data_IF_609323210768
#
_entry.id   IF_609323210768
#
_cell.length_a   1.000
_cell.length_b   1.000
_cell.length_c   1.000
_cell.angle_alpha   90.00
_cell.angle_beta   90.00
_cell.angle_gamma   90.00
#
_symmetry.space_group_name_H-M   'P 1'
#
loop_
_entity.id
_entity.type
_entity.pdbx_description
1 polymer ?
#
# COMPACT_ATOMS: atom_id res chain seq x y z
N UNK A 1 28.62 15.43 -3.49
CA UNK A 1 29.06 16.40 -4.79
C UNK A 1 29.23 15.17 -5.67
N UNK A 2 30.39 14.25 -6.02
CA UNK A 2 30.13 13.50 -6.68
C UNK A 2 29.17 12.60 -7.59
N UNK A 3 28.43 11.77 -6.32
CA UNK A 3 27.04 11.21 -6.48
C UNK A 3 25.98 11.94 -7.31
N UNK A 4 26.03 13.43 -6.76
CA UNK A 4 25.00 14.36 -7.62
C UNK A 4 25.19 14.17 -8.80
N UNK A 5 26.52 14.73 -9.37
CA UNK A 5 27.21 15.00 -10.77
C UNK A 5 25.94 12.97 -11.23
N UNK A 6 26.60 12.29 -10.55
CA UNK A 6 26.53 10.64 -11.44
C UNK A 6 24.52 10.38 -11.26
N UNK A 7 23.77 10.95 -10.27
CA UNK A 7 22.31 10.89 -10.54
C UNK A 7 21.63 11.57 -11.19
N UNK A 8 22.27 12.77 -11.44
CA UNK A 8 21.83 13.88 -12.71
C UNK A 8 22.59 14.29 -13.60
N UNK A 9 22.91 14.04 -14.81
CA UNK A 9 23.77 14.40 -15.56
C UNK A 9 23.42 15.46 -16.29
N UNK A 10 21.93 15.85 -16.69
CA UNK A 10 21.64 16.61 -17.24
C UNK A 10 21.30 18.08 -16.65
N UNK A 11 22.24 19.17 -16.99
CA UNK A 11 22.19 20.37 -15.97
C UNK A 11 21.19 21.05 -16.64
N UNK A 12 20.10 21.13 -17.59
CA UNK A 12 18.52 21.76 -17.73
C UNK A 12 17.69 20.61 -16.87
N UNK A 13 17.61 20.04 -16.81
CA UNK A 13 17.05 18.97 -15.83
C UNK A 13 17.03 19.21 -14.26
N UNK A 14 18.32 19.34 -13.78
CA UNK A 14 18.74 19.91 -12.61
C UNK A 14 18.24 21.54 -12.73
N UNK A 15 18.86 22.26 -13.11
CA UNK A 15 18.17 23.50 -13.44
C UNK A 15 16.26 23.97 -13.44
N UNK A 16 15.66 22.71 -13.99
CA UNK A 16 14.06 23.19 -13.81
C UNK A 16 13.63 22.68 -12.27
N UNK A 17 14.32 21.67 -11.82
CA UNK A 17 14.10 20.70 -10.96
C UNK A 17 14.68 21.98 -9.50
N UNK A 18 15.40 22.53 -9.50
CA UNK A 18 16.24 23.12 -8.39
C UNK A 18 15.30 24.27 -7.89
N UNK A 19 13.96 24.82 -9.02
CA UNK A 19 13.43 26.15 -8.54
C UNK A 19 12.41 25.25 -7.83
N UNK A 20 11.92 23.90 -7.80
CA UNK A 20 11.01 23.49 -7.30
C UNK A 20 11.35 22.10 -6.07
N UNK A 21 12.50 21.56 -5.91
CA UNK A 21 12.75 20.97 -5.25
C UNK A 21 13.97 21.28 -4.38
N UNK A 22 14.19 21.26 -2.76
CA UNK A 22 14.94 21.89 -2.25
C UNK A 22 16.20 20.60 -1.85
N UNK A 23 16.85 21.33 -1.25
CA UNK A 23 18.52 20.01 -1.69
C UNK A 23 17.79 18.90 -1.14
N UNK A 24 16.89 18.88 0.45
CA UNK A 24 16.58 17.61 1.58
C UNK A 24 16.10 16.72 0.47
N UNK A 25 15.44 17.50 -0.92
CA UNK A 25 14.47 16.18 -1.82
C UNK A 25 16.25 15.66 -2.95
N UNK A 26 16.68 16.17 -3.11
CA UNK A 26 17.75 15.66 -4.16
C UNK A 26 18.89 14.54 -2.86
N UNK A 27 19.03 14.99 -1.45
CA UNK A 27 19.60 13.79 -0.45
C UNK A 27 19.07 12.80 -0.59
N UNK A 28 17.34 12.42 -0.78
CA UNK A 28 16.67 11.22 -0.56
C UNK A 28 17.19 10.68 -2.07
N UNK A 29 16.73 11.60 -2.98
CA UNK A 29 16.90 11.04 -4.81
C UNK A 29 18.14 10.89 -5.36
N UNK A 30 19.16 11.31 -4.77
CA UNK A 30 20.32 10.24 -5.21
C UNK A 30 20.83 8.90 -5.29
N UNK A 31 20.64 8.52 -3.60
CA UNK A 31 20.73 7.46 -3.09
C UNK A 31 19.39 6.34 -3.70
N UNK A 32 18.32 6.65 -5.24
CA UNK A 32 18.01 6.26 -5.45
C UNK A 32 18.99 5.51 -6.98
N UNK A 33 18.91 4.46 -7.48
CA UNK A 33 19.97 3.53 -7.75
C UNK A 33 19.23 3.70 -9.39
N UNK A 34 18.31 3.41 -9.58
CA UNK A 34 17.51 2.88 -10.55
C UNK A 34 17.14 4.44 -11.61
N UNK A 35 17.41 4.99 -12.46
CA UNK A 35 17.17 6.18 -12.73
C UNK A 35 15.64 6.30 -13.07
N UNK A 36 14.84 5.15 -13.79
CA UNK A 36 13.46 5.35 -14.06
C UNK A 36 12.84 5.94 -12.54
N UNK A 37 13.19 4.95 -11.39
CA UNK A 37 12.30 5.32 -10.04
C UNK A 37 12.80 6.68 -9.06
N UNK A 38 14.09 6.82 -9.43
CA UNK A 38 14.22 8.63 -9.29
C UNK A 38 13.39 9.37 -9.99
N UNK A 39 13.43 9.64 -11.72
CA UNK A 39 12.92 10.34 -12.26
C UNK A 39 10.99 10.62 -11.92
N UNK A 40 10.50 8.94 -11.82
CA UNK A 40 9.03 9.08 -11.35
C UNK A 40 8.92 9.63 -10.20
N UNK A 41 9.94 9.41 -9.04
CA UNK A 41 9.51 10.17 -7.79
C UNK A 41 10.13 11.99 -8.15
N UNK A 42 10.98 12.32 -8.68
CA UNK A 42 11.30 13.69 -9.22
C UNK A 42 9.94 14.52 -9.70
N UNK A 43 9.32 13.93 -10.86
CA UNK A 43 8.10 14.14 -11.24
C UNK A 43 7.32 13.89 -10.25
N UNK A 44 6.56 13.20 -9.20
CA UNK A 44 5.75 13.27 -8.89
C UNK A 44 5.78 14.61 -7.47
N UNK A 45 7.16 14.54 -7.01
CA UNK A 45 7.70 16.10 -6.03
C UNK A 45 7.02 17.38 -7.12
N UNK A 46 7.22 17.21 -8.16
CA UNK A 46 7.02 18.36 -8.83
C UNK A 46 6.08 18.98 -8.97
N UNK A 47 5.12 18.11 -9.73
CA UNK A 47 3.47 18.04 -9.79
C UNK A 47 2.79 18.23 -8.63
N UNK A 48 3.03 17.59 -7.58
CA UNK A 48 2.09 17.35 -6.82
C UNK A 48 2.80 18.28 -5.23
N UNK A 49 3.65 19.09 -5.21
CA UNK A 49 4.58 20.13 -4.49
C UNK A 49 4.95 19.00 -3.12
N UNK A 50 5.49 18.03 -3.17
CA UNK A 50 5.76 17.33 -2.23
C UNK A 50 6.55 17.93 -1.36
N UNK A 51 6.95 17.76 0.21
CA UNK A 51 7.74 18.02 0.99
C UNK A 51 8.90 16.98 0.93
N UNK A 52 10.04 17.01 1.37
CA UNK A 52 10.87 16.19 1.37
C UNK A 52 10.70 15.67 2.61
N UNK A 53 9.56 15.34 3.60
CA UNK A 53 9.36 14.46 4.34
C UNK A 53 8.33 13.37 3.55
N UNK A 54 7.59 14.41 3.08
CA UNK A 54 6.03 13.29 2.34
C UNK A 54 6.70 12.29 0.85
N UNK A 55 8.34 12.85 0.50
CA UNK A 55 9.20 12.18 -0.57
C UNK A 55 9.75 10.84 -0.01
N UNK A 56 10.14 10.94 1.63
CA UNK A 56 10.31 10.17 2.15
C UNK A 56 9.31 8.95 2.35
N UNK A 57 8.12 8.97 3.45
CA UNK A 57 7.22 8.45 3.53
C UNK A 57 6.71 7.26 1.91
N UNK A 58 7.16 8.42 1.25
CA UNK A 58 6.07 7.71 -0.54
C UNK A 58 7.19 7.06 -0.87
N UNK A 59 8.74 7.10 -0.81
CA UNK A 59 9.82 6.11 -0.92
C UNK A 59 9.54 4.54 0.03
N UNK A 60 9.18 5.43 1.15
CA UNK A 60 9.13 3.99 2.23
C UNK A 60 7.75 3.05 2.24
N UNK A 61 6.74 3.47 1.49
CA UNK A 61 5.26 3.29 1.02
C UNK A 61 5.50 1.97 -0.59
N UNK A 62 6.85 2.12 -1.06
CA UNK A 62 7.06 1.12 -2.13
C UNK A 62 6.34 2.28 -3.46
N UNK A 63 5.55 3.07 -3.26
CA UNK A 63 4.69 4.11 -4.27
C UNK A 63 5.43 3.23 -5.71
N UNK A 64 6.27 3.76 -5.75
CA UNK A 64 6.60 3.19 -7.48
C UNK A 64 6.50 1.29 -7.75
N UNK A 65 7.10 0.82 -7.17
CA UNK A 65 6.83 -0.61 -7.47
C UNK A 65 5.33 -0.69 -7.38
N UNK A 66 4.45 -0.42 -6.30
CA UNK A 66 3.20 -0.84 -6.16
C UNK A 66 2.47 0.19 -7.76
N UNK A 67 2.67 1.56 -7.83
CA UNK A 67 2.22 2.05 -9.38
C UNK A 67 2.35 1.10 -10.49
N UNK A 68 3.38 0.94 -10.28
CA UNK A 68 3.78 -0.41 -11.81
C UNK A 68 3.25 -1.34 -12.00
N UNK A 69 2.78 -2.06 -10.70
CA UNK A 69 2.24 -3.55 -10.55
C UNK A 69 0.66 -3.27 -10.51
N UNK A 70 -0.15 -2.06 -10.41
CA UNK A 70 -1.27 -1.78 -10.42
C UNK A 70 -1.56 -1.91 -11.82
N UNK A 71 -3.18 -2.64 -11.42
CA UNK A 71 -4.40 -3.24 -13.13
C UNK A 71 -4.60 -1.69 -13.49
N UNK A 72 -4.39 -0.42 -12.69
CA UNK A 72 -5.07 0.73 -12.96
C UNK A 72 -3.99 1.55 -12.40
N UNK A 73 -2.86 1.91 -12.65
CA UNK A 73 -1.53 3.01 -12.58
C UNK A 73 -2.35 4.56 -11.70
N UNK A 74 -3.22 4.96 -12.83
CA UNK A 74 -3.80 6.27 -12.86
C UNK A 74 -4.32 6.39 -10.91
N UNK A 75 -5.21 5.17 -10.82
CA UNK A 75 -6.11 5.26 -9.51
C UNK A 75 -5.55 5.21 -8.27
N UNK A 76 -3.94 4.02 -8.48
CA UNK A 76 -3.27 4.15 -7.18
C UNK A 76 -2.29 5.27 -7.22
N UNK A 77 -2.39 6.22 -8.12
CA UNK A 77 -1.39 7.28 -8.13
C UNK A 77 -2.50 8.53 -7.61
N UNK A 78 -3.69 8.72 -7.78
CA UNK A 78 -4.66 9.77 -7.78
C UNK A 78 -5.06 9.48 -6.02
N UNK A 79 -5.33 8.29 -5.79
CA UNK A 79 -5.56 7.70 -4.07
C UNK A 79 -4.26 8.02 -3.28
N UNK A 80 -3.11 7.66 -3.47
CA UNK A 80 -2.02 8.17 -2.49
C UNK A 80 -2.13 9.88 -3.01
N UNK A 81 -2.79 10.39 -3.91
CA UNK A 81 -2.16 11.90 -3.99
C UNK A 81 -3.42 12.95 -2.87
N UNK A 82 -4.86 11.99 -3.64
CA UNK A 82 -6.14 12.60 -2.72
C UNK A 82 -5.80 12.34 -0.94
N UNK A 83 -5.50 11.31 -0.92
CA UNK A 83 -4.64 11.48 0.76
C UNK A 83 -3.85 12.14 1.54
N UNK A 84 -3.20 12.60 0.24
CA UNK A 84 -2.27 13.62 1.06
C UNK A 84 -2.67 14.87 0.92
N UNK A 85 -3.76 15.24 0.06
CA UNK A 85 -4.55 16.64 0.28
C UNK A 85 -5.80 16.61 1.34
N UNK A 86 -5.94 15.45 2.17
CA UNK A 86 -6.43 15.24 2.95
C UNK A 86 -5.85 15.05 4.60
N UNK A 87 -4.88 15.85 4.55
CA UNK A 87 -3.95 15.38 5.81
C UNK A 87 -4.61 16.03 7.17
N UNK A 88 -5.53 16.19 7.38
CA UNK A 88 -5.74 16.40 8.78
C UNK A 88 -7.12 15.28 9.20
N UNK A 89 -6.95 14.11 8.23
CA UNK A 89 -8.31 13.17 9.05
C UNK A 89 -6.99 11.81 8.24
N UNK A 90 -6.65 10.83 9.02
CA UNK A 90 -5.73 9.98 8.41
C UNK A 90 -6.83 8.67 8.25
N UNK A 91 -7.20 8.77 6.60
CA UNK A 91 -8.23 8.10 6.26
C UNK A 91 -7.66 6.90 6.05
N UNK A 92 -8.77 6.29 6.19
CA UNK A 92 -8.88 4.61 5.99
C UNK A 92 -8.18 4.06 4.64
N UNK A 93 -8.16 5.00 3.36
CA UNK A 93 -7.93 5.01 2.38
C UNK A 93 -6.24 5.05 2.36
N UNK A 94 -5.50 6.05 3.39
CA UNK A 94 -4.22 6.19 3.31
C UNK A 94 -3.32 5.07 4.15
N UNK A 95 -3.93 4.31 4.74
CA UNK A 95 -2.88 3.06 5.32
C UNK A 95 -3.72 1.52 4.75
N UNK A 96 -4.34 1.66 3.87
CA UNK A 96 -4.93 0.25 3.29
C UNK A 96 -4.37 0.19 1.57
N UNK A 97 -3.41 -0.41 1.55
CA UNK A 97 -2.28 -0.63 -0.20
C UNK A 97 -3.27 -1.70 -0.71
N UNK A 98 -3.10 -1.67 -2.26
CA UNK A 98 -3.57 -2.51 -3.32
C UNK A 98 -3.01 -1.88 -4.80
N UNK A 99 -1.81 -3.37 -4.66
CA UNK A 99 -1.66 -4.55 -3.95
C UNK A 99 -0.54 -4.44 -2.79
N UNK A 100 -0.58 -5.38 -2.33
CA UNK A 100 0.39 -5.43 -0.96
C UNK A 100 2.02 -6.18 -1.66
N UNK A 101 3.20 -5.81 -1.41
CA UNK A 101 4.16 -6.46 -1.98
C UNK A 101 5.09 -7.14 -0.82
N UNK A 102 5.02 -8.75 -1.06
CA UNK A 102 5.42 -9.61 -0.24
C UNK A 102 6.51 -10.39 -0.44
N UNK A 103 7.55 -9.87 -1.84
CA UNK A 103 8.54 -10.54 -2.17
C UNK A 103 9.54 -10.99 -1.63
N UNK A 104 9.91 -10.20 -0.39
CA UNK A 104 10.41 -10.54 0.74
C UNK A 104 10.06 -12.14 1.67
N UNK A 105 9.15 -12.16 1.53
CA UNK A 105 8.89 -13.66 1.95
C UNK A 105 9.71 -14.94 0.99
N UNK A 106 10.30 -14.75 0.36
CA UNK A 106 11.07 -15.56 -0.52
C UNK A 106 10.04 -17.05 -0.68
N UNK A 107 8.81 -16.85 -1.02
CA UNK A 107 7.89 -18.11 -1.23
C UNK A 107 8.05 -18.91 -2.52
N UNK A 108 7.99 -20.63 -2.71
CA UNK A 108 8.50 -20.38 -4.07
C UNK A 108 6.46 -20.69 -4.61
N UNK A 109 6.46 -21.11 -6.04
CA UNK A 109 5.46 -21.07 -6.77
C UNK A 109 4.24 -21.66 -6.20
N UNK A 110 4.39 -22.52 -5.28
CA UNK A 110 3.08 -23.19 -4.42
C UNK A 110 3.37 -23.25 -3.21
N UNK A 111 2.50 -22.53 -2.49
CA UNK A 111 2.38 -23.08 -1.10
C UNK A 111 1.03 -22.22 -0.42
N UNK A 112 1.11 -22.89 0.50
CA UNK A 112 -0.29 -22.91 1.79
C UNK A 112 -0.50 -22.04 2.42
N UNK A 113 -1.47 -21.23 2.72
CA UNK A 113 -2.02 -20.64 3.23
C UNK A 113 -1.36 -20.11 4.53
N UNK A 114 -0.80 -21.48 5.65
CA UNK A 114 0.07 -21.57 6.56
C UNK A 114 1.57 -21.70 6.14
N UNK A 115 2.40 -21.79 4.91
CA UNK A 115 3.14 -21.20 4.51
C UNK A 115 3.38 -20.27 4.56
N UNK A 116 2.30 -19.32 3.83
CA UNK A 116 2.13 -17.88 3.92
C UNK A 116 2.55 -17.29 5.35
N UNK A 117 1.65 -17.66 6.49
CA UNK A 117 1.38 -17.50 7.59
C UNK A 117 3.02 -17.07 8.18
N UNK A 118 3.05 -18.56 8.42
CA UNK A 118 4.30 -18.46 9.35
C UNK A 118 5.74 -18.20 8.26
N UNK A 119 5.61 -17.67 6.82
CA UNK A 119 6.91 -16.63 6.26
C UNK A 119 6.42 -15.28 6.97
N UNK A 120 4.96 -14.89 6.87
CA UNK A 120 4.97 -13.60 7.66
C UNK A 120 5.47 -13.17 8.72
N UNK A 121 5.08 -14.81 9.61
CA UNK A 121 5.95 -14.60 11.09
C UNK A 121 7.48 -14.37 11.49
N UNK A 122 7.97 -14.99 10.22
CA UNK A 122 9.68 -15.21 10.33
C UNK A 122 9.90 -13.55 9.93
N UNK A 123 9.24 -12.91 8.95
CA UNK A 123 9.23 -11.73 8.52
C UNK A 123 8.27 -10.14 9.16
N UNK A 124 8.33 -10.62 9.91
CA UNK A 124 6.76 -9.80 11.02
C UNK A 124 7.08 -8.10 10.43
N UNK A 125 8.37 -7.91 11.18
CA UNK A 125 9.03 -7.10 10.88
C UNK A 125 8.68 -6.02 9.52
N UNK A 126 9.42 -6.86 8.18
CA UNK A 126 8.92 -5.98 7.34
C UNK A 126 7.56 -6.27 6.64
N UNK A 127 6.79 -7.23 6.89
CA UNK A 127 5.15 -7.23 6.96
C UNK A 127 4.36 -6.04 7.44
N UNK A 128 4.45 -5.69 8.78
CA UNK A 128 4.63 -4.45 9.05
C UNK A 128 4.95 -3.29 8.50
N UNK A 129 5.63 -2.97 8.32
CA UNK A 129 6.39 -1.85 7.21
C UNK A 129 5.42 -1.70 5.83
N UNK A 130 5.83 -3.13 5.57
CA UNK A 130 4.36 -3.56 4.22
C UNK A 130 2.72 -3.23 4.65
N UNK A 131 2.26 -3.12 5.77
CA UNK A 131 0.82 -2.73 6.08
C UNK A 131 0.67 -1.15 5.85
N UNK A 132 1.79 -0.60 6.76
CA UNK A 132 2.37 1.32 6.27
C UNK A 132 2.63 1.35 7.98
N UNK A 133 2.87 2.43 7.90
CA UNK A 133 2.72 3.33 9.15
C UNK A 133 2.01 3.40 10.57
N UNK A 134 2.22 3.13 11.50
CA UNK A 134 2.05 2.93 12.50
C UNK A 134 1.07 1.58 13.25
N UNK A 135 1.17 0.65 12.07
CA UNK A 135 0.98 -0.61 12.48
C UNK A 135 1.54 -1.41 13.39
N UNK A 136 0.76 -1.65 14.36
CA UNK A 136 2.03 -2.91 15.48
C UNK A 136 0.98 -3.80 15.81
N UNK A 137 2.32 -5.47 15.66
CA UNK A 137 1.66 -6.76 16.03
C UNK A 137 0.73 -6.88 17.48
N UNK A 138 0.02 -7.62 17.13
CA UNK A 138 -0.65 -7.72 18.25
C UNK A 138 -0.66 -9.12 18.07
N UNK A 139 -1.77 -10.08 17.81
CA UNK A 139 -1.60 -11.21 17.78
C UNK A 139 -1.75 -12.08 16.44
N UNK A 140 -1.57 -13.33 16.14
CA UNK A 140 -1.53 -14.23 15.59
C UNK A 140 -3.12 -15.61 16.02
N UNK A 141 -3.55 -15.87 14.66
CA UNK A 141 -4.26 -16.70 15.40
C UNK A 141 -5.23 -16.58 16.57
N UNK A 142 -5.56 -15.88 16.09
CA UNK A 142 -6.36 -15.33 17.49
C UNK A 142 -8.16 -15.94 17.50
N UNK A 143 -8.24 -16.52 18.31
CA UNK A 143 -9.16 -17.50 18.72
C UNK A 143 -10.69 -16.68 19.26
N UNK A 144 -11.70 -17.05 18.45
CA UNK A 144 -13.06 -16.16 18.41
C UNK A 144 -13.92 -17.15 18.88
N UNK A 145 -14.73 -17.26 19.95
CA UNK A 145 -15.76 -18.54 20.42
C UNK A 145 -16.55 -18.01 20.19
N UNK A 146 -17.66 -18.37 19.22
CA UNK A 146 -19.00 -17.82 18.69
C UNK A 146 -20.01 -19.34 19.07
N UNK A 147 -20.83 -19.14 19.98
CA UNK A 147 -21.68 -20.09 20.67
C UNK A 147 -20.82 -21.45 21.07
N UNK A 148 -20.54 -22.39 19.98
CA UNK A 148 -19.87 -23.84 20.32
C UNK A 148 -18.76 -23.63 19.29
N UNK A 149 -18.47 -22.97 18.88
CA UNK A 149 -17.89 -22.71 17.60
C UNK A 149 -16.42 -22.06 17.50
N UNK A 150 -15.45 -22.41 17.09
CA UNK A 150 -14.34 -21.74 17.18
C UNK A 150 -13.84 -21.28 15.38
N UNK A 151 -13.69 -20.35 15.99
CA UNK A 151 -12.49 -19.27 14.44
C UNK A 151 -11.52 -18.51 14.95
N UNK A 152 -11.00 -18.52 13.97
CA UNK A 152 -9.44 -18.16 13.86
C UNK A 152 -9.02 -16.63 12.76
N UNK A 153 -8.83 -15.44 13.62
CA UNK A 153 -8.40 -14.79 12.66
C UNK A 153 -6.68 -14.53 12.67
N UNK A 154 -5.92 -14.72 11.18
CA UNK A 154 -4.99 -15.09 10.92
C UNK A 154 -3.81 -14.22 11.84
N UNK A 155 -3.66 -12.60 11.74
CA UNK A 155 -2.93 -11.76 12.25
C UNK A 155 -4.07 -10.92 12.76
N UNK A 156 -3.73 -10.26 13.83
CA UNK A 156 -4.30 -9.18 14.45
C UNK A 156 -3.45 -7.73 14.67
N UNK A 157 -3.36 -7.20 13.94
CA UNK A 157 -2.34 -5.66 14.17
C UNK A 157 -3.40 -4.71 14.74
N UNK A 158 -2.66 -3.49 15.95
CA UNK A 158 -3.23 -2.61 15.50
C UNK A 158 -2.72 -1.20 15.39
N UNK A 159 -3.89 -0.26 14.72
CA UNK A 159 -3.44 0.99 14.06
C UNK A 159 -3.30 2.38 14.97
N UNK A 160 -2.09 2.32 15.40
CA UNK A 160 -2.06 3.31 15.94
C UNK A 160 -2.96 5.09 15.22
N UNK A 161 -2.48 5.13 14.37
CA UNK A 161 -3.21 6.39 13.96
C UNK A 161 -4.71 6.40 13.63
N UNK A 162 -4.75 5.07 12.79
CA UNK A 162 -6.61 5.03 13.16
C UNK A 162 -7.11 4.57 14.30
N UNK A 163 -6.29 3.98 15.54
CA UNK A 163 -6.67 3.62 16.91
C UNK A 163 -7.52 2.67 16.50
N UNK A 164 -7.73 1.62 15.97
CA UNK A 164 -8.73 0.26 16.23
C UNK A 164 -7.83 -0.82 15.59
N UNK A 165 -8.25 -1.81 16.17
CA UNK A 165 -7.99 -3.53 15.84
C UNK A 165 -7.78 -3.64 14.17
N UNK A 166 -7.12 -4.55 13.28
CA UNK A 166 -7.40 -4.50 12.24
C UNK A 166 -7.14 -6.44 11.91
N UNK A 167 -8.35 -6.73 11.96
CA UNK A 167 -8.15 -8.07 11.16
C UNK A 167 -7.94 -8.51 10.21
N UNK A 168 -6.80 -9.43 9.94
CA UNK A 168 -5.82 -9.56 8.52
C UNK A 168 -6.13 -11.22 8.50
N UNK A 169 -6.70 -11.74 7.27
CA UNK A 169 -7.01 -12.38 6.54
C UNK A 169 -5.81 -12.82 5.36
N UNK A 170 -5.63 -14.41 5.13
CA UNK A 170 -4.18 -14.66 4.26
C UNK A 170 -5.32 -15.86 3.34
N UNK A 171 -5.18 -15.37 2.49
CA UNK A 171 -6.23 -16.51 1.43
C UNK A 171 -5.52 -16.60 0.16
N UNK A 172 -4.63 -18.03 -0.21
CA UNK A 172 -3.62 -18.33 -0.98
C UNK A 172 -4.31 -18.39 -2.73
N UNK A 173 -5.75 -18.00 -2.68
CA UNK A 173 -6.15 -18.00 -3.92
C UNK A 173 -7.04 -16.78 -4.27
N UNK A 174 -8.27 -16.47 -5.26
CA UNK A 174 -8.92 -15.51 -5.40
C UNK A 174 -10.02 -15.04 -4.87
N UNK A 175 -10.29 -13.76 -4.12
CA UNK A 175 -11.39 -13.20 -3.90
C UNK A 175 -12.79 -14.15 -3.41
N UNK A 176 -13.29 -14.21 -2.74
CA UNK A 176 -14.37 -14.87 -2.54
C UNK A 176 -15.96 -14.54 -1.69
N UNK A 177 -16.50 -14.37 -2.51
CA UNK A 177 -17.41 -13.33 -1.86
C UNK A 177 -18.18 -14.30 -0.33
N UNK A 178 -18.00 -14.81 0.02
CA UNK A 178 -18.33 -16.06 0.98
C UNK A 178 -16.80 -15.74 2.53
N UNK A 179 -15.76 -14.77 2.05
CA UNK A 179 -15.12 -14.09 2.88
C UNK A 179 -15.36 -12.81 3.89
N UNK A 180 -16.43 -12.10 2.58
CA UNK A 180 -17.11 -11.15 3.16
C UNK A 180 -17.56 -11.65 4.75
N UNK A 181 -18.80 -12.75 4.76
CA UNK A 181 -19.35 -13.25 5.71
C UNK A 181 -18.88 -13.30 7.00
N UNK A 182 -17.66 -14.32 6.62
CA UNK A 182 -16.73 -15.05 8.10
C UNK A 182 -15.84 -13.23 8.12
N UNK A 183 -15.19 -12.10 8.03
CA UNK A 183 -14.51 -10.87 8.09
C UNK A 183 -15.52 -10.49 9.19
N UNK A 184 -16.82 -10.16 8.23
CA UNK A 184 -17.96 -9.40 9.02
C UNK A 184 -18.42 -10.06 10.69
N UNK A 185 -18.35 -11.13 10.37
CA UNK A 185 -18.65 -11.81 11.40
C UNK A 185 -17.28 -11.67 13.14
N UNK A 186 -15.83 -11.43 12.52
CA UNK A 186 -14.75 -11.07 13.35
C UNK A 186 -14.74 -9.58 13.58
N UNK A 187 -14.89 -9.07 12.94
CA UNK A 187 -15.25 -7.32 13.05
C UNK A 187 -16.14 -7.01 14.01
N UNK A 188 -17.51 -7.98 13.84
CA UNK A 188 -18.22 -7.32 15.14
C UNK A 188 -18.15 -8.08 16.45
N UNK A 189 -17.26 -9.10 16.28
CA UNK A 189 -16.52 -10.28 17.55
C UNK A 189 -15.92 -9.18 18.49
N UNK A 190 -14.63 -8.67 17.57
CA UNK A 190 -13.85 -7.95 18.14
C UNK A 190 -14.65 -6.46 18.68
N UNK A 191 -15.62 -6.02 17.57
CA UNK A 191 -16.07 -4.51 18.34
C UNK A 191 -16.86 -4.59 19.39
N UNK A 192 -17.36 -6.25 19.76
CA UNK A 192 -18.01 -6.16 21.01
C UNK A 192 -17.48 -6.78 22.20
N UNK A 193 -16.07 -7.56 22.30
CA UNK A 193 -15.75 -7.78 22.99
C UNK A 193 -13.75 -7.72 23.35
N UNK A 194 -13.62 -6.80 22.18
CA UNK A 194 -12.38 -6.37 22.18
C UNK A 194 -11.84 -5.13 22.11
N UNK A 195 -12.77 -4.22 21.69
CA UNK A 195 -12.50 -3.04 20.94
C UNK A 195 -12.54 -1.88 22.95
N UNK A 196 -11.32 -1.24 22.70
CA UNK A 196 -11.56 0.00 24.14
C UNK A 196 -12.71 0.95 23.49
N UNK A 197 -13.01 1.62 25.00
CA UNK A 197 -13.79 2.82 24.57
C UNK A 197 -13.24 3.99 23.76
N UNK A 198 -12.02 4.29 23.47
CA UNK A 198 -11.51 5.40 22.80
C UNK A 198 -11.29 5.08 21.82
N UNK A 199 -11.44 3.34 21.10
CA UNK A 199 -11.43 3.23 19.89
C UNK A 199 -12.07 3.38 19.07
N UNK A 200 -11.69 3.66 17.53
CA UNK A 200 -12.39 3.28 16.07
C UNK A 200 -13.17 1.79 16.35
N UNK A 201 -13.68 1.53 15.57
CA UNK A 201 -14.56 0.34 15.26
C UNK A 201 -13.51 -0.44 14.63
N UNK A 202 -13.11 -1.96 14.54
CA UNK A 202 -11.93 -2.45 14.12
C UNK A 202 -12.35 -2.40 12.28
N UNK A 203 -11.63 -3.05 12.04
CA UNK A 203 -10.97 -3.07 10.07
C UNK A 203 -11.01 -4.42 9.89
N UNK A 204 -11.27 -5.31 8.55
CA UNK A 204 -10.70 -6.07 8.07
C UNK A 204 -10.02 -5.74 6.66
N UNK A 205 -8.78 -6.76 6.64
CA UNK A 205 -8.31 -6.74 5.62
C UNK A 205 -8.28 -8.11 4.85
N UNK A 206 -8.87 -8.34 3.68
CA UNK A 206 -8.48 -9.78 3.19
C UNK A 206 -7.12 -9.55 1.86
N UNK A 207 -6.45 -10.82 2.05
CA UNK A 207 -5.36 -10.46 1.46
C UNK A 207 -5.26 -11.69 0.55
N UNK A 208 -4.84 -11.95 -0.88
CA UNK A 208 -5.53 -12.81 -1.71
C UNK A 208 -5.07 -12.56 -3.18
N UNK A 209 -4.29 -13.46 -3.62
CA UNK A 209 -4.12 -13.64 -5.19
C UNK A 209 -4.06 -13.24 -6.02
N UNK A 210 -6.03 -12.69 -6.38
CA UNK A 210 -6.32 -12.17 -7.31
C UNK A 210 -8.16 -11.76 -7.01
N UNK A 211 -8.55 -10.88 -7.46
CA UNK A 211 -10.15 -10.19 -7.41
C UNK A 211 -10.38 -9.81 -8.14
N UNK A 212 -11.86 -9.77 -8.14
CA UNK A 212 -13.12 -9.36 -9.75
C UNK A 212 -13.33 -7.94 -9.15
N UNK A 213 -13.07 -6.88 -9.86
CA UNK A 213 -13.57 -5.82 -9.56
C UNK A 213 -14.92 -5.30 -9.31
N UNK A 214 -15.84 -5.57 -10.30
CA UNK A 214 -17.26 -5.93 -10.47
C UNK A 214 -17.73 -6.81 -9.26
N UNK A 215 -17.21 -7.47 -8.28
CA UNK A 215 -17.46 -8.14 -7.54
C UNK A 215 -17.44 -7.46 -6.09
N UNK A 216 -16.12 -7.19 -6.17
CA UNK A 216 -16.05 -6.45 -5.00
C UNK A 216 -16.63 -4.82 -4.69
N UNK A 217 -16.85 -4.49 -6.16
CA UNK A 217 -17.83 -3.38 -6.47
C UNK A 217 -19.44 -3.81 -5.65
N UNK A 218 -19.72 -4.56 -6.68
CA UNK A 218 -21.42 -4.69 -5.49
C UNK A 218 -21.41 -5.46 -4.21
N UNK A 219 -20.30 -5.49 -3.58
CA UNK A 219 -20.42 -6.28 -2.09
C UNK A 219 -20.24 -5.06 -0.99
N UNK A 220 -19.98 -3.81 -2.09
CA UNK A 220 -19.99 -2.50 -0.66
C UNK A 220 -18.94 -2.80 0.20
N UNK A 221 -18.23 -3.18 0.14
CA UNK A 221 -16.79 -3.91 1.41
C UNK A 221 -16.64 -2.85 1.90
N UNK A 222 -16.49 -1.95 1.22
CA UNK A 222 -15.92 -0.24 1.96
C UNK A 222 -16.93 0.00 3.03
N UNK A 223 -18.58 -0.29 3.15
CA UNK A 223 -19.28 0.50 3.86
C UNK A 223 -19.29 -0.54 4.96
N UNK A 224 -19.03 -1.72 5.18
CA UNK A 224 -18.76 -3.17 5.89
C UNK A 224 -17.77 -2.88 6.59
N UNK A 225 -16.18 -1.95 6.50
CA UNK A 225 -15.13 -2.21 6.92
C UNK A 225 -14.13 -2.80 6.32
N UNK A 226 -14.12 -3.48 5.29
CA UNK A 226 -13.67 -4.53 5.15
C UNK A 226 -12.70 -3.94 3.41
N UNK A 227 -11.47 -4.33 3.54
CA UNK A 227 -10.89 -4.55 2.34
C UNK A 227 -10.18 -5.12 2.13
N UNK A 228 -10.47 -5.53 0.85
CA UNK A 228 -9.82 -6.71 -0.30
C UNK A 228 -8.58 -6.04 -0.66
N UNK A 229 -6.90 -7.02 -0.95
CA UNK A 229 -6.34 -6.41 -1.51
C UNK A 229 -5.27 -7.54 -2.19
N UNK A 230 -5.01 -7.16 -3.20
CA UNK A 230 -4.21 -8.18 -3.98
C UNK A 230 -2.77 -8.05 -2.81
N UNK A 231 -2.26 -9.59 -3.40
CA UNK A 231 -0.47 -9.62 -3.04
C UNK A 231 -0.06 -10.38 -3.80
N UNK A 232 1.27 -10.18 -3.76
CA UNK A 232 2.34 -10.35 -4.74
C UNK A 232 3.85 -10.63 -3.94
N UNK A 233 4.06 -11.96 -3.93
CA UNK A 233 5.36 -13.19 -3.51
C UNK A 233 6.61 -12.54 -4.62
N UNK A 234 6.10 -12.48 -5.93
CA UNK A 234 7.07 -12.29 -6.95
C UNK A 234 7.14 -10.95 -7.69
N UNK A 235 8.05 -10.34 -7.47
CA UNK A 235 7.96 -9.08 -8.75
C UNK A 235 7.65 -9.38 -10.18
N UNK A 236 6.69 -8.80 -11.16
CA UNK A 236 7.22 -9.10 -12.20
C UNK A 236 8.94 -8.81 -12.81
N UNK A 237 8.75 -9.28 -14.28
CA UNK A 237 9.76 -9.19 -14.68
C UNK A 237 10.47 -7.23 -14.72
N UNK A 238 11.39 -6.97 -14.92
CA UNK A 238 12.07 -5.67 -14.84
C UNK A 238 11.48 -4.65 -16.06
N UNK A 239 11.17 -5.09 -17.24
CA UNK A 239 10.59 -4.54 -18.46
C UNK A 239 9.52 -4.40 -18.29
N UNK A 240 8.77 -5.31 -17.64
CA UNK A 240 6.83 -5.07 -17.52
C UNK A 240 6.79 -3.76 -16.53
N UNK A 241 7.57 -4.08 -15.56
CA UNK A 241 7.53 -2.94 -14.32
C UNK A 241 7.81 -1.47 -15.44
N UNK A 242 8.79 -1.72 -15.86
CA UNK A 242 9.29 -0.46 -16.96
C UNK A 242 8.49 -0.22 -17.74
N UNK A 243 7.89 -1.01 -18.56
CA UNK A 243 7.26 -0.62 -19.52
C UNK A 243 5.52 0.29 -19.04
N UNK A 244 4.92 -0.48 -17.62
CA UNK A 244 3.96 0.20 -16.78
C UNK A 244 4.38 1.50 -15.88
N UNK A 245 5.67 1.85 -15.94
CA UNK A 245 6.12 2.83 -15.17
C UNK A 245 5.99 3.86 -16.56
N UNK A 246 6.74 4.05 -17.34
CA UNK A 246 6.81 4.46 -18.54
C UNK A 246 5.40 5.34 -19.00
N UNK A 247 4.51 3.93 -19.14
CA UNK A 247 3.14 4.71 -19.39
C UNK A 247 2.51 5.74 -18.20
N UNK A 248 2.61 5.36 -17.21
CA UNK A 248 1.72 6.10 -15.91
C UNK A 248 2.70 7.30 -15.85
N UNK A 249 3.96 8.07 -16.10
CA UNK A 249 4.80 8.79 -16.50
C UNK A 249 4.35 9.94 -17.47
N UNK A 250 4.19 9.23 -18.67
CA UNK A 250 3.46 9.60 -19.71
C UNK A 250 2.13 10.44 -19.40
N UNK A 251 1.48 9.72 -18.75
CA UNK A 251 0.51 10.26 -18.56
C UNK A 251 0.03 10.89 -17.74
N UNK A 252 0.90 11.30 -16.39
CA UNK A 252 0.93 12.15 -15.81
C UNK A 252 1.80 13.63 -16.42
N UNK A 253 2.07 13.60 -17.38
CA UNK A 253 2.88 14.36 -18.09
C UNK A 253 2.02 15.50 -19.24
N UNK A 254 0.63 14.34 -19.93
CA UNK A 254 -0.06 14.95 -20.69
C UNK A 254 -1.42 15.68 -20.12
N UNK A 255 -1.59 15.04 -18.50
CA UNK A 255 -2.24 16.16 -17.76
C UNK A 255 -1.80 17.22 -17.14
N UNK A 256 -0.59 17.40 -17.20
CA UNK A 256 -0.17 18.82 -16.90
C UNK A 256 0.09 19.81 -18.13
N UNK A 257 0.04 19.32 -19.54
CA UNK A 257 -0.28 20.13 -20.58
C UNK A 257 -1.45 20.52 -20.93
N UNK A 258 -2.67 20.03 -20.00
CA UNK A 258 -3.61 19.98 -20.40
C UNK A 258 -3.93 21.86 -19.54
N UNK A 259 -4.43 22.87 -20.44
CA UNK A 259 -4.96 24.52 -19.50
C UNK A 259 -6.39 23.70 -18.16
N UNK A 260 -5.71 24.00 -16.85
CA UNK A 260 -7.11 24.03 -15.78
C UNK A 260 -8.05 24.83 -16.25
N UNK A 261 -9.01 24.62 -17.53
CA UNK A 261 -10.65 25.35 -17.54
C UNK A 261 -10.78 25.85 -15.77
N UNK A 262 -10.34 27.21 -16.00
CA UNK A 262 -11.31 27.76 -14.59
C UNK A 262 -12.62 27.62 -14.20
#
# INVERSE_FOLDING_TARGET
MIRFAQAFEDEQTVSALQRQLSWTHFKALIYVEEPLKRDFYCELCRLEGWSSRQLHERMQSLLYARTALSRQPDGTIRQELNALRQEQQASRALLLKDPYVLDFLDLQDRYLEKDLEDAILREIEQFLLELGAGFTFVARQTRLQIDTDDFYIDLLPYNRKLKRLVAVELKTGEFKAEFKGQMELYLRWLARHDQEPDENPPLGIILCTGKKHEQIELLELDKSGIHVAEYLTVLPPREELRKKLNQSVELARLRLEQPRDQ
#
